data_IF_398445083070
#
_entry.id   IF_398445083070
#
_cell.length_a   1.000
_cell.length_b   1.000
_cell.length_c   1.000
_cell.angle_alpha   90.00
_cell.angle_beta   90.00
_cell.angle_gamma   90.00
#
_symmetry.space_group_name_H-M   'P 1'
#
loop_
_entity.id
_entity.type
_entity.pdbx_description
1 polymer ?
#
# COMPACT_ATOMS: atom_id res chain seq x y z
N UNK A 1 5.48 60.79 -42.43
CA UNK A 1 6.57 59.75 -42.05
C UNK A 1 5.26 58.86 -41.00
N UNK A 2 5.01 57.82 -41.45
CA UNK A 2 4.20 57.00 -40.68
C UNK A 2 5.31 56.23 -40.13
N UNK A 3 5.08 55.50 -38.91
CA UNK A 3 5.40 54.50 -38.00
C UNK A 3 4.04 53.50 -38.09
N UNK A 4 5.17 52.20 -38.55
CA UNK A 4 3.63 51.31 -38.47
C UNK A 4 3.86 50.32 -37.16
N UNK A 5 2.73 50.23 -36.69
CA UNK A 5 2.65 48.91 -35.46
C UNK A 5 2.81 47.58 -35.26
N UNK A 6 3.11 47.15 -34.61
CA UNK A 6 3.62 45.82 -34.39
C UNK A 6 2.34 45.41 -33.31
N UNK A 7 1.80 44.63 -33.20
CA UNK A 7 0.87 43.94 -32.48
C UNK A 7 0.50 42.87 -33.16
N UNK A 8 1.53 41.97 -32.51
CA UNK A 8 0.76 40.32 -33.13
C UNK A 8 0.59 39.56 -31.10
N UNK A 9 -0.17 39.13 -31.00
CA UNK A 9 -0.85 38.72 -29.48
C UNK A 9 -0.22 37.14 -29.96
N UNK A 10 0.83 36.75 -29.20
CA UNK A 10 0.95 35.42 -29.01
C UNK A 10 0.21 34.90 -27.81
N UNK A 11 -1.02 34.13 -28.42
CA UNK A 11 -1.98 32.63 -28.16
C UNK A 11 -0.94 31.83 -27.23
N UNK A 12 -1.30 32.14 -26.13
CA UNK A 12 -0.96 31.46 -24.80
C UNK A 12 -1.36 29.64 -25.30
N UNK A 13 -0.04 28.71 -25.05
CA UNK A 13 -0.32 27.47 -24.93
C UNK A 13 -0.19 27.31 -23.49
N UNK A 14 -1.41 27.48 -23.05
CA UNK A 14 -2.28 26.87 -21.71
C UNK A 14 -2.20 25.55 -21.30
N UNK A 15 -1.92 24.98 -20.82
CA UNK A 15 -2.18 24.00 -20.25
C UNK A 15 -2.81 22.30 -20.11
N UNK A 16 -2.56 21.98 -21.26
CA UNK A 16 -3.31 20.34 -21.34
C UNK A 16 -2.65 19.32 -21.04
N UNK A 17 -1.18 19.47 -19.84
CA UNK A 17 -0.19 18.58 -19.55
C UNK A 17 -0.90 17.95 -18.40
N UNK A 18 -1.42 18.87 -17.31
CA UNK A 18 -1.63 18.47 -15.94
C UNK A 18 -2.46 17.77 -16.14
N UNK A 19 -3.52 17.35 -16.52
CA UNK A 19 -4.96 16.82 -16.69
C UNK A 19 -4.95 15.93 -16.84
N UNK A 20 -3.92 15.12 -17.57
CA UNK A 20 -3.54 13.58 -18.47
C UNK A 20 -3.06 12.98 -17.22
N UNK A 21 -2.32 13.35 -16.43
CA UNK A 21 -1.89 12.69 -15.00
C UNK A 21 -2.56 12.09 -14.03
N UNK A 22 -3.48 13.49 -13.95
CA UNK A 22 -4.53 12.76 -12.59
C UNK A 22 -5.43 11.51 -13.00
N UNK A 23 -5.80 11.67 -14.64
CA UNK A 23 -6.89 10.68 -15.10
C UNK A 23 -5.76 9.01 -15.38
N UNK A 24 -4.49 8.94 -15.65
CA UNK A 24 -4.17 8.13 -15.62
C UNK A 24 -3.55 7.34 -14.37
N UNK A 25 -3.73 8.22 -13.26
CA UNK A 25 -2.92 7.57 -12.05
C UNK A 25 -4.58 6.69 -11.22
N UNK A 26 -5.98 8.02 -11.63
CA UNK A 26 -7.57 7.32 -11.25
C UNK A 26 -7.22 6.39 -12.39
N UNK A 27 -6.78 5.90 -13.17
CA UNK A 27 -7.33 4.55 -14.03
C UNK A 27 -6.57 3.59 -13.60
N UNK A 28 -5.04 3.67 -12.94
CA UNK A 28 -4.48 2.58 -12.34
C UNK A 28 -4.78 1.86 -11.31
N UNK A 29 -5.74 2.90 -10.20
CA UNK A 29 -6.50 2.44 -8.81
C UNK A 29 -7.18 1.04 -9.52
N UNK A 30 -7.94 1.65 -10.58
CA UNK A 30 -9.21 0.52 -10.98
C UNK A 30 -8.35 -0.94 -11.39
N UNK A 31 -7.49 -0.99 -12.05
CA UNK A 31 -6.63 -1.83 -12.65
C UNK A 31 -6.53 -3.05 -11.51
N UNK A 32 -6.21 -2.81 -10.68
CA UNK A 32 -5.49 -3.95 -9.32
C UNK A 32 -6.62 -4.56 -8.53
N UNK A 33 -8.20 -4.54 -8.66
CA UNK A 33 -8.87 -5.10 -7.87
C UNK A 33 -9.76 -6.10 -8.42
N UNK A 34 -8.87 -7.61 -7.76
CA UNK A 34 -9.82 -8.71 -8.66
C UNK A 34 -11.26 -8.90 -8.48
N UNK A 35 -11.43 -9.07 -9.91
CA UNK A 35 -12.88 -9.50 -9.47
C UNK A 35 -13.56 -10.91 -10.38
N UNK A 36 -14.89 -11.35 -9.33
CA UNK A 36 -15.36 -12.47 -9.66
C UNK A 36 -14.33 -14.00 -9.38
N UNK A 37 -14.19 -14.83 -10.15
CA UNK A 37 -13.56 -16.16 -9.78
C UNK A 37 -12.26 -15.42 -9.31
N UNK A 38 -11.33 -14.62 -9.51
CA UNK A 38 -9.99 -14.30 -9.17
C UNK A 38 -10.00 -13.80 -7.54
N UNK A 39 -11.09 -12.90 -7.16
CA UNK A 39 -11.25 -12.61 -5.80
C UNK A 39 -11.93 -13.72 -5.07
N UNK A 40 -12.27 -15.02 -5.45
CA UNK A 40 -12.69 -15.94 -4.76
C UNK A 40 -11.90 -16.84 -4.60
N UNK A 41 -10.75 -17.13 -5.19
CA UNK A 41 -9.93 -17.98 -4.90
C UNK A 41 -8.52 -16.65 -4.31
N UNK A 42 -8.47 -15.61 -3.99
CA UNK A 42 -7.57 -14.71 -3.48
C UNK A 42 -8.42 -14.77 -2.20
N UNK A 43 -9.73 -14.98 -1.74
CA UNK A 43 -10.53 -14.92 -0.51
C UNK A 43 -9.58 -16.32 0.08
N UNK A 44 -10.38 -17.29 -0.35
CA UNK A 44 -9.86 -18.78 -0.19
C UNK A 44 -8.53 -18.73 0.50
N UNK A 45 -7.56 -18.47 0.10
CA UNK A 45 -6.15 -18.28 -0.07
C UNK A 45 -5.43 -17.53 1.47
N UNK A 46 -6.06 -16.03 1.36
CA UNK A 46 -6.11 -15.03 2.40
C UNK A 46 -6.77 -15.79 3.57
N UNK A 47 -7.78 -16.70 3.36
CA UNK A 47 -8.81 -17.49 4.80
C UNK A 47 -7.34 -18.57 5.30
N UNK A 48 -6.97 -19.06 4.52
CA UNK A 48 -6.29 -20.51 4.65
C UNK A 48 -4.93 -19.71 5.69
N UNK A 49 -4.44 -18.79 4.90
CA UNK A 49 -2.92 -18.09 5.60
C UNK A 49 -3.12 -17.68 6.99
N UNK A 50 -4.75 -16.49 6.99
CA UNK A 50 -5.50 -16.14 8.20
C UNK A 50 -5.16 -16.78 9.30
N UNK A 51 -6.04 -18.28 8.97
CA UNK A 51 -6.21 -19.56 9.98
C UNK A 51 -4.87 -19.67 10.28
N UNK A 52 -3.94 -20.74 9.85
CA UNK A 52 -2.90 -20.94 9.89
C UNK A 52 -1.68 -20.05 10.42
N UNK A 53 -1.89 -18.56 9.87
CA UNK A 53 -0.62 -18.00 10.80
C UNK A 53 -1.55 -17.36 12.12
N UNK A 54 -2.62 -17.52 12.65
CA UNK A 54 -3.36 -17.28 14.07
C UNK A 54 -2.56 -18.68 14.71
N UNK A 55 -2.74 -19.94 14.04
CA UNK A 55 -2.58 -21.05 14.83
C UNK A 55 -0.78 -21.19 14.58
N UNK A 56 -0.34 -20.80 14.35
CA UNK A 56 1.37 -20.68 14.19
C UNK A 56 2.19 -19.95 14.94
N UNK A 57 1.45 -18.29 15.10
CA UNK A 57 1.51 -17.05 16.13
C UNK A 57 1.50 -17.48 17.72
N UNK A 58 -0.23 -18.01 17.69
CA UNK A 58 -0.85 -18.05 19.03
C UNK A 58 -0.79 -19.31 19.46
N UNK A 59 -1.14 -20.17 18.82
CA UNK A 59 -1.60 -21.58 19.39
C UNK A 59 -3.22 -21.87 19.18
N UNK A 60 -4.05 -20.75 19.05
CA UNK A 60 -5.25 -20.72 19.35
C UNK A 60 -6.10 -20.47 17.84
N UNK A 61 -7.38 -21.21 17.97
CA UNK A 61 -8.70 -20.28 17.05
C UNK A 61 -9.00 -19.05 17.40
N UNK A 62 -9.26 -18.75 15.99
CA UNK A 62 -9.53 -17.32 15.25
C UNK A 62 -10.57 -16.38 16.50
N UNK A 63 -11.37 -17.51 16.81
CA UNK A 63 -12.13 -16.63 17.89
C UNK A 63 -11.58 -16.33 19.33
N UNK A 64 -10.39 -16.79 19.52
CA UNK A 64 -10.28 -17.02 20.08
C UNK A 64 -9.27 -15.83 21.10
N UNK A 65 -8.85 -15.09 19.44
CA UNK A 65 -8.05 -14.15 19.36
C UNK A 65 -8.62 -12.88 20.10
N UNK A 66 -7.02 -12.02 20.61
CA UNK A 66 -8.12 -10.65 20.95
C UNK A 66 -7.26 -9.66 19.98
N UNK A 67 -8.13 -8.23 20.16
CA UNK A 67 -7.46 -7.18 19.17
C UNK A 67 -6.26 -7.16 18.85
N UNK A 68 -5.56 -7.37 19.79
CA UNK A 68 -3.82 -7.15 19.15
C UNK A 68 -3.43 -8.50 18.30
N UNK A 69 -3.81 -9.78 18.44
CA UNK A 69 -3.41 -10.95 18.09
C UNK A 69 -3.96 -10.79 16.79
N UNK A 70 -5.85 -10.36 16.85
CA UNK A 70 -6.25 -10.21 15.46
C UNK A 70 -5.64 -9.46 14.31
N UNK A 71 -5.06 -7.86 14.90
CA UNK A 71 -4.33 -6.64 13.64
C UNK A 71 -2.71 -7.61 13.58
N UNK A 72 -2.16 -8.41 14.68
CA UNK A 72 -0.67 -9.06 14.24
C UNK A 72 -0.83 -10.40 13.07
N UNK A 73 -1.97 -11.01 13.57
CA UNK A 73 -1.94 -11.84 12.78
C UNK A 73 -2.54 -11.67 11.21
N UNK A 74 -3.49 -10.14 10.91
CA UNK A 74 -3.86 -9.76 9.69
C UNK A 74 -2.44 -9.43 9.30
N UNK A 75 -1.30 -8.39 9.99
CA UNK A 75 -0.46 -7.96 9.19
C UNK A 75 0.75 -9.02 9.47
N UNK A 76 0.50 -10.16 9.82
CA UNK A 76 1.65 -11.38 8.84
C UNK A 76 0.88 -11.82 7.81
N UNK A 77 -0.24 -11.81 8.07
CA UNK A 77 -0.66 -12.58 6.42
C UNK A 77 -0.17 -11.55 5.24
N UNK A 78 -0.79 -10.09 5.82
CA UNK A 78 -0.60 -9.79 4.28
C UNK A 78 1.40 -9.36 4.11
N UNK A 79 2.31 -9.36 5.13
CA UNK A 79 3.31 -9.74 5.03
C UNK A 79 4.05 -11.16 4.20
N UNK A 80 2.97 -11.87 4.10
CA UNK A 80 3.75 -13.44 3.29
C UNK A 80 2.93 -13.05 1.86
N UNK A 81 2.32 -11.49 1.37
CA UNK A 81 1.67 -11.50 0.20
C UNK A 81 3.10 -10.54 -0.16
N UNK A 82 3.58 -10.00 0.35
CA UNK A 82 4.92 -8.92 0.23
C UNK A 82 5.71 -9.75 -0.33
N UNK A 83 5.91 -10.95 0.39
CA UNK A 83 7.53 -11.74 0.70
C UNK A 83 7.66 -12.48 -0.84
N UNK A 84 6.63 -12.87 -1.54
CA UNK A 84 6.44 -13.58 -2.64
C UNK A 84 7.08 -12.22 -4.03
N UNK A 85 6.66 -10.92 -3.79
CA UNK A 85 6.61 -10.03 -4.73
C UNK A 85 8.37 -9.63 -4.36
N UNK A 86 8.76 -9.39 -3.16
CA UNK A 86 10.43 -8.86 -2.87
C UNK A 86 11.24 -10.24 -2.78
N UNK A 87 10.85 -11.57 -3.30
CA UNK A 87 12.08 -12.43 -3.78
C UNK A 87 11.68 -12.25 -5.60
N UNK A 88 10.83 -12.82 -6.00
CA UNK A 88 11.00 -12.05 -7.51
C UNK A 88 11.42 -10.35 -7.83
N UNK A 89 11.44 -9.43 -7.06
CA UNK A 89 11.75 -8.13 -7.30
C UNK A 89 13.49 -8.27 -7.35
N UNK A 90 13.81 -9.33 -5.96
CA UNK A 90 15.22 -9.19 -5.83
C UNK A 90 16.24 -10.22 -6.67
N UNK A 91 15.69 -11.19 -7.13
CA UNK A 91 16.10 -11.88 -8.36
C UNK A 91 16.54 -11.20 -9.64
N UNK A 92 15.48 -10.23 -9.93
CA UNK A 92 15.44 -9.43 -11.10
C UNK A 92 16.29 -8.84 -11.07
N UNK A 93 16.74 -7.89 -9.97
CA UNK A 93 17.76 -6.66 -9.48
C UNK A 93 19.16 -7.76 -9.84
N UNK A 94 19.04 -8.96 -9.40
CA UNK A 94 20.35 -9.45 -9.49
C UNK A 94 20.58 -9.85 -10.83
N UNK A 95 19.72 -10.45 -11.71
CA UNK A 95 20.11 -10.58 -12.92
C UNK A 95 20.05 -10.02 -13.72
N UNK A 96 19.31 -8.10 -14.05
CA UNK A 96 19.74 -7.35 -14.48
C UNK A 96 20.48 -6.19 -14.18
N UNK A 97 21.40 -6.90 -12.81
CA UNK A 97 22.33 -5.30 -12.76
C UNK A 97 22.11 -4.28 -12.25
N UNK A 98 20.55 -4.24 -12.21
CA UNK A 98 20.06 -2.69 -12.07
C UNK A 98 20.44 -1.68 -11.22
N UNK A 99 20.33 -0.41 -10.85
CA UNK A 99 21.04 -0.12 -9.80
C UNK A 99 20.22 0.69 -8.82
N UNK A 100 20.97 0.25 -7.55
CA UNK A 100 20.33 0.34 -6.69
C UNK A 100 20.17 1.68 -5.89
N UNK A 101 19.68 2.13 -5.11
CA UNK A 101 18.84 3.34 -4.07
C UNK A 101 19.00 2.77 -2.92
N UNK A 102 19.81 3.40 -1.96
CA UNK A 102 19.77 2.91 -0.49
C UNK A 102 19.90 4.62 0.01
N UNK A 103 18.17 4.70 0.87
CA UNK A 103 18.15 5.66 1.88
C UNK A 103 18.72 5.64 3.45
N UNK A 104 19.31 6.45 3.92
CA UNK A 104 19.77 6.06 4.85
C UNK A 104 18.88 7.12 6.00
N UNK A 105 17.92 6.89 7.21
CA UNK A 105 17.75 7.99 7.87
C UNK A 105 17.56 7.65 9.21
N UNK A 106 18.13 8.06 10.24
CA UNK A 106 17.58 7.72 11.74
C UNK A 106 16.17 8.36 12.50
N UNK A 107 15.57 8.61 11.79
CA UNK A 107 14.07 9.09 11.97
C UNK A 107 13.33 8.18 10.96
N UNK A 108 11.83 7.73 10.97
CA UNK A 108 11.00 7.47 10.35
C UNK A 108 9.48 7.83 10.69
N UNK A 109 9.16 8.59 10.82
CA UNK A 109 7.98 9.37 11.17
C UNK A 109 6.75 8.38 10.05
N UNK A 110 6.44 7.22 9.95
CA UNK A 110 5.71 6.70 9.16
C UNK A 110 4.33 6.70 9.03
N UNK A 111 3.97 6.48 10.83
CA UNK A 111 2.27 6.07 10.86
C UNK A 111 2.25 4.83 11.21
N UNK A 112 0.75 4.62 11.34
CA UNK A 112 -0.33 3.24 10.98
C UNK A 112 0.03 3.22 9.57
N UNK A 113 0.55 1.96 9.05
CA UNK A 113 0.50 1.90 7.47
C UNK A 113 -0.51 0.66 7.24
N UNK A 114 -1.00 -0.39 7.71
CA UNK A 114 -1.61 -1.39 7.72
C UNK A 114 -2.67 -1.33 6.35
N UNK A 115 -3.84 -0.05 6.66
CA UNK A 115 -4.63 0.09 5.93
C UNK A 115 -4.03 -0.01 4.43
N UNK A 116 -3.31 1.28 4.38
CA UNK A 116 -1.86 1.68 3.40
C UNK A 116 -2.01 0.23 2.33
N UNK A 117 -1.15 -0.79 3.13
CA UNK A 117 -0.84 -1.80 2.54
C UNK A 117 -1.57 -2.55 2.04
N UNK A 118 -2.34 -2.61 2.69
CA UNK A 118 -3.60 -3.57 2.31
C UNK A 118 -4.68 -3.26 0.58
N UNK A 119 -4.68 -1.97 0.81
CA UNK A 119 -5.11 -1.14 -0.07
C UNK A 119 -4.19 -1.24 -1.05
N UNK A 120 -2.81 -1.54 -1.83
CA UNK A 120 -1.80 -1.01 -2.72
C UNK A 120 -1.77 -2.32 -2.76
N UNK A 121 -2.01 -3.16 -1.76
CA UNK A 121 -1.39 -4.66 -2.25
C UNK A 121 -3.01 -5.67 -2.81
N UNK A 122 -4.07 -4.71 -3.15
CA UNK A 122 -5.24 -5.05 -3.48
C UNK A 122 -6.26 -5.96 -2.58
N UNK A 123 -5.85 -6.56 -1.25
CA UNK A 123 -6.37 -7.56 -0.70
C UNK A 123 -7.25 -7.15 0.43
N UNK A 124 -7.45 -5.99 0.27
CA UNK A 124 -8.41 -5.09 1.81
C UNK A 124 -9.89 -5.49 1.52
N UNK A 125 -10.18 -5.47 0.38
CA UNK A 125 -11.69 -5.93 0.53
C UNK A 125 -12.11 -7.41 0.79
N UNK A 126 -10.95 -8.08 0.33
CA UNK A 126 -11.12 -9.74 0.15
C UNK A 126 -10.73 -10.53 1.83
N UNK A 127 -10.15 -9.34 2.44
CA UNK A 127 -9.65 -9.49 3.67
C UNK A 127 -11.10 -9.69 4.56
N UNK A 128 -11.45 -8.14 4.34
CA UNK A 128 -12.67 -7.58 4.90
C UNK A 128 -14.01 -8.30 5.08
N UNK A 129 -13.96 -9.61 3.79
CA UNK A 129 -15.29 -10.96 3.72
C UNK A 129 -14.44 -11.72 4.52
N UNK A 130 -13.20 -12.07 4.57
CA UNK A 130 -12.73 -13.50 5.37
C UNK A 130 -12.50 -13.24 7.18
N UNK A 131 -12.43 -11.76 7.03
CA UNK A 131 -13.13 -11.39 8.29
C UNK A 131 -14.38 -11.58 9.33
N UNK A 132 -15.04 -11.17 8.09
CA UNK A 132 -16.80 -11.07 8.20
C UNK A 132 -16.92 -12.46 8.48
N UNK A 133 -16.69 -13.79 7.80
CA UNK A 133 -16.86 -15.10 8.52
C UNK A 133 -16.61 -15.63 9.49
N UNK A 134 -15.51 -14.62 10.66
CA UNK A 134 -15.77 -14.90 11.65
C UNK A 134 -16.04 -13.89 12.70
N UNK A 135 -17.04 -12.52 11.64
CA UNK A 135 -17.48 -11.76 12.62
C UNK A 135 -17.11 -10.51 13.41
N UNK A 136 -15.59 -10.67 12.75
CA UNK A 136 -14.75 -9.66 12.98
C UNK A 136 -14.76 -8.67 11.95
N UNK A 137 -14.46 -7.09 12.31
CA UNK A 137 -14.27 -6.23 11.87
C UNK A 137 -12.67 -6.09 11.39
N UNK A 138 -12.37 -5.43 10.30
CA UNK A 138 -11.18 -5.02 9.85
C UNK A 138 -11.20 -3.78 10.56
N UNK A 139 -11.89 -2.54 10.88
CA UNK A 139 -11.58 -1.44 11.53
C UNK A 139 -11.04 -1.22 12.21
N UNK A 140 -11.36 -2.42 13.26
CA UNK A 140 -11.14 -2.37 14.76
C UNK A 140 -9.55 -2.72 14.59
N UNK A 141 -8.72 -3.86 13.69
CA UNK A 141 -7.77 -4.19 13.71
C UNK A 141 -6.63 -2.48 13.24
N UNK A 142 -7.41 -1.94 12.50
CA UNK A 142 -6.63 -0.52 12.35
C UNK A 142 -5.99 0.08 13.63
N UNK A 143 -7.26 0.41 14.43
CA UNK A 143 -7.35 1.35 15.69
C UNK A 143 -6.33 0.54 16.77
N UNK A 144 -6.00 -0.39 16.43
CA UNK A 144 -5.04 -1.25 17.26
C UNK A 144 -3.97 -0.88 17.01
N UNK A 145 -3.46 -0.79 15.70
CA UNK A 145 -2.13 -0.42 15.26
C UNK A 145 -1.41 0.16 15.82
N UNK A 146 -0.04 -0.08 16.23
CA UNK A 146 0.51 0.94 16.76
C UNK A 146 1.39 1.92 16.25
N UNK A 147 1.34 3.31 16.25
CA UNK A 147 1.63 4.00 15.46
C UNK A 147 3.84 3.70 15.14
N UNK A 148 3.81 3.57 14.42
CA UNK A 148 5.88 3.34 13.72
C UNK A 148 6.22 4.17 13.41
N UNK A 149 6.14 4.91 14.83
CA UNK A 149 6.89 6.73 14.57
C UNK A 149 8.62 6.15 15.37
N UNK A 150 9.43 6.31 14.33
CA UNK A 150 10.96 6.34 15.48
C UNK A 150 10.65 7.96 14.34
N UNK A 151 11.59 8.40 16.05
CA UNK A 151 11.55 10.78 15.86
C UNK A 151 10.70 11.22 16.02
N UNK A 152 10.88 12.42 15.52
CA UNK A 152 10.21 13.34 16.16
C UNK A 152 10.18 14.72 15.69
N UNK A 153 10.70 14.87 14.82
CA UNK A 153 10.95 16.17 13.48
C UNK A 153 10.74 15.95 12.31
N UNK A 154 11.12 16.99 11.24
CA UNK A 154 11.25 16.99 10.47
C UNK A 154 12.00 15.94 9.46
N UNK A 155 13.27 15.71 9.65
CA UNK A 155 14.78 14.65 9.30
C UNK A 155 13.58 13.06 8.93
N UNK A 156 12.66 13.15 10.11
CA UNK A 156 12.18 11.82 10.36
C UNK A 156 10.47 11.67 9.24
N UNK A 157 9.99 12.91 9.35
CA UNK A 157 8.42 13.22 8.30
C UNK A 157 9.23 13.39 7.02
N UNK A 158 10.25 14.12 6.40
CA UNK A 158 10.50 13.54 5.01
C UNK A 158 11.15 12.34 4.33
N UNK A 159 11.58 11.30 5.65
CA UNK A 159 11.73 9.94 5.19
C UNK A 159 10.63 9.02 5.09
N UNK A 160 9.55 9.39 5.49
CA UNK A 160 8.03 8.89 5.02
C UNK A 160 7.63 9.35 4.13
N UNK A 161 7.87 10.58 3.55
CA UNK A 161 7.23 11.42 2.45
C UNK A 161 7.93 10.64 1.12
N UNK A 162 9.87 10.29 1.52
CA UNK A 162 9.76 9.56 0.41
C UNK A 162 9.42 8.14 0.21
N UNK A 163 9.24 7.28 1.17
CA UNK A 163 8.47 5.96 1.01
C UNK A 163 7.07 6.22 0.63
N UNK A 164 6.32 6.69 0.88
CA UNK A 164 4.82 6.84 0.48
C UNK A 164 4.93 7.40 -0.86
N UNK A 165 6.38 8.19 -1.65
CA UNK A 165 6.33 8.43 -2.89
C UNK A 165 6.73 7.40 -3.80
N UNK A 166 7.17 6.47 -3.15
CA UNK A 166 8.52 5.76 -4.17
C UNK A 166 6.75 3.88 -4.50
#
# INVERSE_FOLDING_TARGET
MGIPALGQEKKGRGNKRIGKGVDDLAQKDQVNRPTGKALETMKKILKSRFITTAHVMFGREVEELTEVEIYKTIAATAKQSISDNWIKTNKQYAERKEKQIYYFSIEFLLGRLLKSNLINLGIEEALKEVLGDFKLNLSEAYEVEPDAGLGNGGLGRLAACFIDSL
#
